data_IF_976781369313
#
_entry.id   IF_976781369313
#
_cell.length_a   1.000
_cell.length_b   1.000
_cell.length_c   1.000
_cell.angle_alpha   90.00
_cell.angle_beta   90.00
_cell.angle_gamma   90.00
#
_symmetry.space_group_name_H-M   'P 1'
#
loop_
_entity.id
_entity.type
_entity.pdbx_description
1 polymer ?
#
# COMPACT_ATOMS: atom_id res chain seq x y z
N UNK A 1 -20.72 9.66 -1.19
CA UNK A 1 -19.52 8.87 -1.89
C UNK A 1 -19.88 9.58 -3.51
N UNK A 2 -21.04 9.49 -3.70
CA UNK A 2 -20.97 9.63 -5.30
C UNK A 2 -20.37 10.99 -5.75
N UNK A 3 -20.68 12.15 -5.06
CA UNK A 3 -19.97 13.16 -5.15
C UNK A 3 -18.27 13.08 -5.59
N UNK A 4 -17.44 12.06 -4.29
CA UNK A 4 -16.32 12.19 -5.10
C UNK A 4 -16.06 11.44 -6.52
N UNK A 5 -16.11 10.38 -6.75
CA UNK A 5 -16.41 9.72 -7.86
C UNK A 5 -16.38 10.71 -8.99
N UNK A 6 -18.10 11.33 -8.98
CA UNK A 6 -18.50 12.31 -10.30
C UNK A 6 -16.52 13.37 -10.47
N UNK A 7 -16.56 13.96 -9.28
CA UNK A 7 -15.46 14.90 -9.61
C UNK A 7 -13.77 14.72 -9.86
N UNK A 8 -13.57 13.26 -9.63
CA UNK A 8 -12.20 12.04 -10.25
C UNK A 8 -12.73 12.33 -11.70
N UNK A 9 -14.00 11.62 -11.86
CA UNK A 9 -14.35 11.41 -13.36
C UNK A 9 -13.78 13.03 -13.98
N UNK A 10 -14.48 14.12 -13.70
CA UNK A 10 -14.29 15.30 -14.48
C UNK A 10 -13.07 15.33 -14.21
N UNK A 11 -12.02 15.60 -13.48
CA UNK A 11 -10.28 16.43 -13.01
C UNK A 11 -9.65 15.20 -14.26
N UNK A 12 -9.95 14.08 -14.41
CA UNK A 12 -9.48 13.00 -15.76
C UNK A 12 -9.94 13.17 -17.07
N UNK A 13 -11.48 13.61 -17.15
CA UNK A 13 -12.08 13.43 -18.94
C UNK A 13 -11.81 14.57 -19.25
N UNK A 14 -12.52 15.72 -18.32
CA UNK A 14 -12.36 16.87 -18.77
C UNK A 14 -11.14 17.97 -18.59
N UNK A 15 -9.92 17.66 -18.21
CA UNK A 15 -9.10 18.00 -18.30
C UNK A 15 -7.76 17.41 -18.67
N UNK A 16 -7.88 16.63 -19.60
CA UNK A 16 -7.22 15.72 -19.84
C UNK A 16 -5.78 15.09 -19.28
N UNK A 17 -5.92 14.95 -17.59
CA UNK A 17 -5.09 14.64 -17.22
C UNK A 17 -4.48 12.77 -16.99
N UNK A 18 -3.39 12.60 -17.30
CA UNK A 18 -3.45 11.37 -17.78
C UNK A 18 -2.04 10.82 -16.58
N UNK A 19 -1.77 11.78 -15.91
CA UNK A 19 -0.55 11.25 -14.60
C UNK A 19 -1.25 11.17 -13.67
N UNK A 20 -2.53 10.50 -13.27
CA UNK A 20 -3.18 10.34 -12.17
C UNK A 20 -3.65 8.73 -12.04
N UNK A 21 -3.18 8.10 -10.64
CA UNK A 21 -3.49 7.05 -10.53
C UNK A 21 -5.42 7.31 -9.36
N UNK A 22 -5.59 5.69 -9.75
CA UNK A 22 -6.42 5.88 -8.67
C UNK A 22 -6.52 4.58 -7.46
N UNK A 23 -6.52 4.94 -6.28
CA UNK A 23 -6.72 3.88 -4.97
C UNK A 23 -7.61 3.73 -4.54
N UNK A 24 -8.30 2.56 -4.37
CA UNK A 24 -8.84 1.83 -3.75
C UNK A 24 -8.67 1.46 -2.63
N UNK A 25 -9.84 1.86 -1.72
CA UNK A 25 -9.36 1.37 -0.27
C UNK A 25 -10.14 0.33 0.53
N UNK A 26 -10.38 -0.78 1.60
CA UNK A 26 -10.72 -1.29 2.45
C UNK A 26 -11.65 -2.33 1.11
N UNK A 27 -10.67 -3.41 -0.08
CA UNK A 27 -11.21 -4.49 -0.65
C UNK A 27 -11.08 -5.13 -0.22
N UNK A 28 -12.60 -6.04 0.71
CA UNK A 28 -12.65 -7.14 1.13
C UNK A 28 -12.20 -8.36 1.23
N UNK A 29 -13.21 -8.65 -0.43
CA UNK A 29 -13.04 -9.45 -0.79
C UNK A 29 -12.71 -9.84 -2.80
N UNK A 30 -12.33 -10.51 -3.28
CA UNK A 30 -12.50 -10.51 -4.61
C UNK A 30 -13.56 -10.05 -5.40
N UNK A 31 -14.82 -10.52 -5.08
CA UNK A 31 -15.63 -9.99 -5.37
C UNK A 31 -16.17 -8.32 -5.67
N UNK A 32 -15.74 -8.11 -4.39
CA UNK A 32 -16.19 -6.32 -4.30
C UNK A 32 -14.55 -5.78 -5.34
N UNK A 33 -13.52 -6.41 -5.41
CA UNK A 33 -12.65 -6.25 -6.45
C UNK A 33 -13.02 -5.92 -7.61
N UNK A 34 -13.57 -6.80 -8.02
CA UNK A 34 -14.48 -7.46 -9.69
C UNK A 34 -15.90 -6.03 -9.85
N UNK A 35 -16.19 -6.03 -8.71
CA UNK A 35 -17.58 -4.67 -8.95
C UNK A 35 -16.70 -3.25 -8.48
N UNK A 36 -15.67 -3.23 -7.89
CA UNK A 36 -14.91 -1.94 -7.69
C UNK A 36 -14.28 -1.37 -9.58
N UNK A 37 -13.53 -2.53 -10.21
CA UNK A 37 -12.70 -2.35 -11.51
C UNK A 37 -14.30 -1.98 -12.51
N UNK A 38 -15.46 -2.89 -12.41
CA UNK A 38 -16.45 -2.90 -13.34
C UNK A 38 -17.22 -1.46 -13.11
N UNK A 39 -17.45 -1.22 -11.91
CA UNK A 39 -18.03 0.53 -11.56
C UNK A 39 -16.94 1.50 -11.86
N UNK A 40 -15.60 1.12 -11.98
CA UNK A 40 -14.64 2.38 -12.28
C UNK A 40 -14.95 2.43 -13.53
N UNK A 41 -15.03 1.47 -14.48
CA UNK A 41 -15.01 1.54 -16.39
C UNK A 41 -16.21 2.08 -16.50
N UNK A 42 -17.26 1.38 -15.89
CA UNK A 42 -18.57 1.72 -16.56
C UNK A 42 -18.78 3.23 -16.40
N UNK A 43 -18.06 4.03 -15.20
CA UNK A 43 -17.69 5.44 -15.68
C UNK A 43 -16.56 5.99 -15.71
N UNK A 44 -16.28 5.36 -17.04
CA UNK A 44 -15.04 5.60 -18.12
C UNK A 44 -13.72 5.82 -17.59
N UNK A 45 -13.68 5.06 -16.17
CA UNK A 45 -12.33 5.30 -15.63
C UNK A 45 -11.60 3.41 -15.99
N UNK A 46 -11.19 3.19 -16.89
CA UNK A 46 -10.85 1.89 -17.38
C UNK A 46 -9.20 1.55 -16.86
N UNK A 47 -8.86 0.47 -16.22
CA UNK A 47 -7.55 -0.05 -15.85
C UNK A 47 -6.76 0.65 -17.44
N UNK A 48 -6.03 0.36 -17.38
CA UNK A 48 -4.65 0.65 -18.31
C UNK A 48 -5.39 1.88 -19.67
N UNK A 49 -6.34 2.12 -19.69
CA UNK A 49 -6.86 3.43 -20.48
C UNK A 49 -6.07 4.64 -20.69
N UNK A 50 -5.08 4.99 -21.71
CA UNK A 50 -4.69 6.30 -21.30
C UNK A 50 -3.56 6.11 -20.21
N UNK A 51 -3.07 4.93 -19.77
CA UNK A 51 -1.64 4.82 -18.96
C UNK A 51 -2.78 4.49 -17.34
N UNK A 52 -4.20 4.80 -17.43
CA UNK A 52 -4.72 5.04 -16.01
C UNK A 52 -4.02 3.88 -15.15
N UNK A 53 -3.68 3.54 -14.27
CA UNK A 53 -3.46 2.42 -12.85
C UNK A 53 -4.42 2.91 -11.78
N UNK A 54 -4.91 1.30 -11.37
CA UNK A 54 -5.75 1.21 -10.28
C UNK A 54 -5.29 0.44 -9.33
N UNK A 55 -4.53 1.33 -8.44
CA UNK A 55 -4.17 0.87 -6.99
C UNK A 55 -4.89 -0.01 -5.97
N UNK A 56 -4.74 -0.51 -5.03
CA UNK A 56 -5.63 -0.90 -3.98
C UNK A 56 -4.87 -0.88 -3.11
N UNK A 57 -5.23 -0.35 -1.81
CA UNK A 57 -4.78 -0.42 -0.30
C UNK A 57 -4.92 -1.84 0.21
N UNK A 58 -3.60 -2.28 0.23
CA UNK A 58 -3.50 -3.97 0.97
C UNK A 58 -3.70 -3.60 2.29
N UNK A 59 -4.56 -3.82 2.98
CA UNK A 59 -4.59 -3.11 4.71
C UNK A 59 -5.51 -4.15 5.63
N UNK A 60 -5.85 -5.19 4.71
CA UNK A 60 -6.67 -6.12 5.70
C UNK A 60 -5.61 -7.50 5.00
N UNK A 61 -5.67 -7.99 6.28
CA UNK A 61 -5.27 -9.74 6.26
C UNK A 61 -5.62 -10.26 4.94
N UNK A 62 -6.94 -10.28 4.36
CA UNK A 62 -7.16 -11.19 3.42
C UNK A 62 -6.20 -10.73 2.19
N UNK A 63 -6.13 -9.62 2.19
CA UNK A 63 -5.26 -8.68 0.91
C UNK A 63 -3.95 -9.39 0.71
N UNK A 64 -3.61 -9.14 1.94
CA UNK A 64 -2.20 -10.42 1.71
C UNK A 64 -1.68 -12.47 1.64
N UNK A 65 -2.94 -12.72 2.38
CA UNK A 65 -3.29 -14.31 2.10
C UNK A 65 -3.77 -13.97 0.80
N UNK A 66 -4.18 -13.38 0.03
CA UNK A 66 -4.91 -13.75 -1.55
C UNK A 66 -4.53 -12.73 -2.03
N UNK A 67 -3.26 -12.00 -2.32
CA UNK A 67 -2.53 -11.27 -2.73
C UNK A 67 -2.23 -11.46 -4.49
N UNK A 68 -2.20 -12.21 -4.84
CA UNK A 68 -1.88 -12.93 -6.36
C UNK A 68 -2.94 -12.87 -7.03
N UNK A 69 -4.33 -13.22 -6.34
CA UNK A 69 -5.67 -12.87 -6.74
C UNK A 69 -6.10 -11.58 -6.78
N UNK A 70 -6.01 -10.74 -5.86
CA UNK A 70 -6.15 -9.22 -5.98
C UNK A 70 -5.39 -8.50 -6.75
N UNK A 71 -4.09 -9.19 -7.37
CA UNK A 71 -3.20 -8.69 -8.18
C UNK A 71 -3.55 -8.71 -9.97
N UNK A 72 -4.70 -9.95 -9.91
CA UNK A 72 -5.70 -9.34 -10.90
C UNK A 72 -6.41 -8.90 -11.50
N UNK A 73 -6.94 -8.15 -10.80
CA UNK A 73 -7.72 -6.91 -10.30
C UNK A 73 -7.20 -5.51 -11.03
N UNK A 74 -5.48 -5.35 -10.18
CA UNK A 74 -5.03 -4.34 -9.68
C UNK A 74 -3.72 -4.31 -10.35
N UNK A 75 -3.50 -2.73 -10.40
CA UNK A 75 -1.64 -2.94 -11.01
C UNK A 75 -0.59 -3.18 -10.31
N UNK A 76 -0.80 -2.95 -8.63
CA UNK A 76 -0.25 -2.66 -8.11
C UNK A 76 -1.06 -2.72 -6.20
N UNK A 77 -0.08 -2.25 -5.29
CA UNK A 77 -0.54 -2.09 -3.70
C UNK A 77 0.23 -1.09 -2.89
N UNK A 78 -0.23 -0.42 -2.51
CA UNK A 78 -0.45 0.27 -1.44
C UNK A 78 -0.67 -0.48 0.23
N UNK A 79 0.39 -0.41 0.71
CA UNK A 79 -0.05 -1.20 2.17
C UNK A 79 -0.30 -0.21 2.71
N UNK A 80 -1.54 -0.16 3.70
CA UNK A 80 -1.86 0.20 4.56
C UNK A 80 -2.00 -0.39 6.39
N UNK A 81 -0.39 0.31 6.87
CA UNK A 81 0.30 -0.63 7.89
C UNK A 81 -0.56 -0.77 8.80
N UNK A 82 -1.03 0.51 9.21
CA UNK A 82 -2.11 0.48 10.48
C UNK A 82 -3.51 -0.14 10.40
N UNK A 83 -3.98 -0.15 9.42
CA UNK A 83 -4.98 -1.31 9.14
C UNK A 83 -4.67 -2.56 9.12
N UNK A 84 -3.95 -3.00 8.55
CA UNK A 84 -3.18 -4.28 8.59
C UNK A 84 -2.69 -4.70 9.97
N UNK A 85 -2.07 -3.75 10.87
CA UNK A 85 -1.33 -3.84 11.90
C UNK A 85 -2.59 -4.48 12.99
N UNK A 86 -3.57 -3.26 12.98
CA UNK A 86 -5.17 -3.17 13.61
C UNK A 86 -5.56 -4.68 13.68
N UNK A 87 -5.76 -5.42 12.53
CA UNK A 87 -7.07 -6.16 11.97
C UNK A 87 -5.98 -7.47 12.17
N UNK A 88 -4.34 -7.42 12.19
CA UNK A 88 -3.98 -8.63 12.26
C UNK A 88 -3.71 -9.12 13.74
N UNK A 89 -3.16 -8.00 14.41
CA UNK A 89 -3.44 -8.31 15.94
C UNK A 89 -4.79 -8.27 16.40
N UNK A 90 -5.42 -7.81 15.98
CA UNK A 90 -7.04 -7.71 16.19
C UNK A 90 -7.27 -6.45 17.21
N UNK A 91 -6.34 -5.61 17.13
CA UNK A 91 -6.32 -4.80 18.35
C UNK A 91 -6.83 -3.77 17.68
N UNK A 92 -7.79 -2.87 18.75
CA UNK A 92 -8.20 -1.34 18.34
C UNK A 92 -6.92 -0.33 18.84
N UNK A 93 -6.22 0.51 17.72
CA UNK A 93 -5.43 1.37 18.49
C UNK A 93 -5.68 2.70 19.21
N UNK A 94 -6.85 2.92 18.95
CA UNK A 94 -7.81 3.99 19.89
C UNK A 94 -7.85 3.09 20.87
N UNK A 95 -8.04 2.25 21.41
CA UNK A 95 -8.22 2.01 22.25
C UNK A 95 -6.95 1.94 24.11
N UNK A 96 -7.63 2.95 24.91
CA UNK A 96 -6.47 3.02 26.03
C UNK A 96 -5.92 1.79 26.86
N UNK A 97 -6.58 0.75 26.42
CA UNK A 97 -6.20 -0.25 27.26
C UNK A 97 -5.45 -1.31 26.28
N UNK A 98 -5.25 -1.43 25.13
CA UNK A 98 -4.68 -2.56 24.08
C UNK A 98 -3.67 -1.47 23.06
N UNK A 99 -3.99 -0.44 22.79
CA UNK A 99 -3.06 0.69 22.39
C UNK A 99 -1.41 0.36 22.36
N UNK A 100 -1.21 0.09 23.47
CA UNK A 100 0.80 -0.57 23.75
C UNK A 100 0.81 -1.35 23.03
N UNK A 101 0.03 -2.15 22.54
CA UNK A 101 0.35 -3.69 22.46
C UNK A 101 0.63 -3.49 20.59
N UNK A 102 -0.12 -2.16 20.08
CA UNK A 102 0.13 -1.77 18.65
C UNK A 102 1.40 -1.54 17.99
N UNK A 103 2.38 -2.60 17.27
CA UNK A 103 3.82 -2.24 16.81
C UNK A 103 3.79 -2.87 15.71
N UNK A 104 3.74 -2.29 14.64
CA UNK A 104 3.76 -2.17 12.83
C UNK A 104 5.19 -3.36 12.49
N UNK A 105 6.09 -3.36 13.39
CA UNK A 105 6.97 -4.28 13.63
C UNK A 105 6.84 -5.63 13.93
N UNK A 106 5.69 -5.87 14.36
CA UNK A 106 5.42 -7.52 15.19
C UNK A 106 6.03 -8.10 14.10
N UNK A 107 6.02 -9.47 14.33
CA UNK A 107 6.40 -10.42 13.29
C UNK A 107 5.18 -10.94 12.57
N UNK A 108 3.95 -11.19 12.85
CA UNK A 108 3.04 -11.37 12.11
C UNK A 108 2.22 -10.46 11.35
N UNK A 109 2.31 -9.25 11.94
CA UNK A 109 2.14 -7.97 10.46
C UNK A 109 3.37 -8.10 9.64
N UNK A 110 4.67 -8.15 9.81
CA UNK A 110 5.60 -8.64 8.78
C UNK A 110 5.72 -9.37 8.36
N UNK A 111 4.92 -10.74 8.41
CA UNK A 111 5.02 -11.94 7.58
C UNK A 111 3.95 -11.39 6.63
N UNK A 112 2.40 -10.37 6.94
CA UNK A 112 1.56 -10.30 6.14
C UNK A 112 2.02 -9.42 5.37
N UNK A 113 2.74 -7.93 5.44
CA UNK A 113 3.39 -7.32 4.85
C UNK A 113 4.10 -8.00 3.60
N UNK A 114 5.17 -9.15 4.12
CA UNK A 114 6.14 -10.17 2.91
C UNK A 114 5.68 -10.50 1.82
N UNK A 115 4.42 -11.02 2.29
CA UNK A 115 3.43 -11.51 1.76
C UNK A 115 2.84 -11.21 0.11
N UNK A 116 2.30 -9.53 0.76
CA UNK A 116 2.08 -8.64 -0.16
C UNK A 116 2.97 -8.48 -1.10
N UNK A 117 4.26 -8.31 -0.50
CA UNK A 117 5.78 -7.43 -1.24
C UNK A 117 5.98 -8.50 -2.31
N UNK A 118 5.98 -9.83 -2.07
CA UNK A 118 6.48 -10.97 -2.58
C UNK A 118 5.58 -10.94 -3.92
N UNK A 119 4.26 -11.10 -3.40
CA UNK A 119 3.73 -11.09 -4.66
C UNK A 119 3.93 -10.34 -5.74
N UNK A 120 3.48 -8.54 -5.13
CA UNK A 120 4.11 -7.68 -6.35
C UNK A 120 4.89 -7.85 -7.02
N UNK A 121 6.18 -7.98 -6.35
CA UNK A 121 7.72 -8.38 -7.16
C UNK A 121 7.31 -9.47 -7.97
N UNK A 122 6.70 -10.66 -7.60
CA UNK A 122 7.08 -11.89 -8.62
C UNK A 122 5.81 -11.40 -9.78
N UNK A 123 5.17 -10.67 -9.75
CA UNK A 123 4.27 -9.87 -10.70
C UNK A 123 4.89 -8.70 -11.60
N UNK A 124 6.04 -8.28 -10.73
CA UNK A 124 6.22 -7.05 -11.48
C UNK A 124 5.49 -6.05 -11.46
N UNK A 125 4.68 -5.91 -10.75
CA UNK A 125 3.91 -4.58 -9.97
C UNK A 125 3.84 -4.03 -8.90
N UNK A 126 3.74 -2.60 -8.69
CA UNK A 126 3.85 -1.50 -7.74
C UNK A 126 3.77 -1.99 -6.92
N UNK A 127 4.30 -1.80 -5.63
CA UNK A 127 3.83 -1.87 -4.05
C UNK A 127 4.98 -0.74 -3.47
N UNK A 128 3.88 -0.06 -2.37
CA UNK A 128 4.19 0.75 -1.56
C UNK A 128 3.98 0.66 -0.36
N UNK A 129 3.95 1.76 0.97
CA UNK A 129 3.64 1.60 1.75
C UNK A 129 3.42 3.23 2.35
N UNK A 130 2.32 3.25 3.31
CA UNK A 130 1.61 4.03 3.85
C UNK A 130 1.04 3.90 5.10
N UNK A 131 1.67 4.47 6.62
CA UNK A 131 1.54 4.35 7.54
C UNK A 131 2.69 4.97 8.25
N UNK A 132 2.36 4.65 9.61
CA UNK A 132 3.37 5.57 10.62
C UNK A 132 4.81 5.11 10.91
N UNK A 133 5.18 3.21 10.67
CA UNK A 133 5.99 2.73 11.64
C UNK A 133 7.07 2.77 10.53
N UNK A 134 7.43 3.61 9.24
CA UNK A 134 8.60 3.41 8.58
C UNK A 134 9.09 4.98 8.96
N UNK A 135 8.12 5.89 9.29
CA UNK A 135 8.61 7.17 9.74
C UNK A 135 8.95 7.08 11.14
N UNK A 136 8.70 6.15 12.11
CA UNK A 136 8.61 6.09 13.68
C UNK A 136 10.35 5.17 13.75
N UNK A 137 10.27 4.21 13.20
CA UNK A 137 11.26 3.37 13.31
C UNK A 137 12.27 3.02 12.09
N UNK A 138 12.92 3.39 11.75
CA UNK A 138 14.15 3.40 10.86
C UNK A 138 14.49 2.04 10.06
N UNK A 139 14.86 1.06 11.28
CA UNK A 139 15.11 -0.05 11.40
C UNK A 139 14.06 -0.97 10.69
N UNK A 140 13.01 -0.14 10.26
CA UNK A 140 11.76 -0.93 9.81
C UNK A 140 11.14 -0.33 8.54
N UNK A 141 11.90 0.61 8.42
CA UNK A 141 12.41 1.11 6.70
C UNK A 141 13.34 0.46 5.94
N UNK A 142 14.37 0.00 7.09
CA UNK A 142 15.14 -0.79 6.21
C UNK A 142 14.88 -1.68 6.05
N UNK A 143 14.02 -2.69 7.02
CA UNK A 143 13.76 -4.50 6.79
C UNK A 143 12.34 -4.30 5.14
N UNK A 144 12.06 -3.01 5.10
CA UNK A 144 11.35 -2.65 3.98
C UNK A 144 11.55 -2.75 2.79
N UNK A 145 12.72 -2.06 2.75
CA UNK A 145 13.87 -2.09 1.20
C UNK A 145 14.74 -3.10 0.91
N UNK A 146 15.07 -4.22 2.36
CA UNK A 146 15.43 -5.63 2.00
C UNK A 146 14.30 -6.72 1.75
N UNK A 147 13.09 -6.29 2.18
CA UNK A 147 11.96 -6.88 1.42
C UNK A 147 11.80 -6.50 -0.24
N UNK A 148 12.40 -5.53 -0.95
CA UNK A 148 11.96 -5.17 -2.40
C UNK A 148 10.86 -4.52 -2.46
N UNK A 149 10.47 -3.04 -1.59
CA UNK A 149 9.39 -2.37 -1.17
C UNK A 149 9.58 -0.84 -2.28
N UNK A 150 8.87 -0.91 -3.12
CA UNK A 150 8.73 0.19 -4.56
C UNK A 150 9.22 1.22 -4.03
N UNK A 151 8.17 1.87 -3.28
CA UNK A 151 8.12 2.99 -2.23
C UNK A 151 7.90 3.11 -0.55
N UNK A 152 8.33 3.97 -0.03
CA UNK A 152 7.88 4.32 1.43
C UNK A 152 7.14 5.84 1.39
N UNK A 153 6.53 6.07 2.01
CA UNK A 153 5.83 7.29 2.25
C UNK A 153 6.40 7.40 3.90
N UNK A 154 6.77 8.70 4.21
CA UNK A 154 7.34 8.89 5.22
C UNK A 154 6.21 10.01 5.64
N UNK A 155 6.65 10.57 6.71
CA UNK A 155 6.27 12.10 7.04
C UNK A 155 7.39 13.12 6.57
N UNK A 156 6.94 14.79 6.71
CA UNK A 156 8.28 15.49 5.81
C UNK A 156 9.67 15.80 6.97
N UNK A 157 9.23 15.74 8.05
CA UNK A 157 10.43 15.77 8.72
C UNK A 157 11.26 14.68 9.07
N UNK A 158 10.96 13.57 8.92
CA UNK A 158 11.08 12.21 8.72
C UNK A 158 12.03 11.58 7.90
N UNK A 159 11.93 12.32 6.36
CA UNK A 159 12.45 12.48 5.41
C UNK A 159 14.54 11.87 4.87
N UNK A 160 14.48 13.32 5.85
CA UNK A 160 15.87 13.42 5.72
C UNK A 160 16.74 12.30 6.06
N UNK A 161 16.72 12.23 7.48
CA UNK A 161 16.59 11.50 8.33
C UNK A 161 17.13 10.05 7.79
N UNK A 162 15.83 9.79 7.68
CA UNK A 162 15.93 7.88 6.97
C UNK A 162 16.81 7.76 6.04
N UNK A 163 16.48 8.73 5.24
CA UNK A 163 17.14 8.64 3.77
C UNK A 163 18.98 8.40 4.18
N UNK A 164 19.28 9.41 4.62
CA UNK A 164 20.37 9.15 5.06
C UNK A 164 20.94 7.70 6.03
N UNK A 165 19.86 7.37 6.83
CA UNK A 165 19.88 6.17 7.46
C UNK A 165 19.96 4.83 6.57
N UNK A 166 18.87 4.67 5.50
CA UNK A 166 19.28 3.84 4.76
C UNK A 166 20.68 3.24 3.58
N UNK A 167 20.96 5.06 3.35
CA UNK A 167 21.61 5.45 2.71
C UNK A 167 23.23 4.94 3.06
N UNK A 168 23.60 4.77 5.00
CA UNK A 168 24.49 4.38 5.50
C UNK A 168 24.94 2.95 5.32
N UNK A 169 23.66 2.34 5.65
CA UNK A 169 23.43 1.02 6.34
C UNK A 169 23.46 0.22 4.19
N UNK A 170 23.37 0.62 3.18
CA UNK A 170 23.44 0.22 2.43
C UNK A 170 25.33 0.02 1.76
N UNK A 171 25.45 0.73 1.65
CA UNK A 171 27.09 0.17 1.60
C UNK A 171 28.11 -0.18 2.57
N UNK A 172 27.35 -0.58 3.43
CA UNK A 172 27.96 -1.60 4.18
C UNK A 172 28.07 -2.88 3.40
N UNK A 173 26.87 -3.44 2.42
CA UNK A 173 26.57 -4.31 2.07
C UNK A 173 27.34 -4.71 0.46
N UNK A 174 27.72 -3.77 -0.09
CA UNK A 174 28.80 -3.34 -1.68
C UNK A 174 29.97 -3.72 -1.21
N UNK A 175 30.55 -4.22 -0.06
CA UNK A 175 31.61 -4.50 0.10
C UNK A 175 31.86 -6.06 0.95
N UNK A 176 30.85 -7.08 0.74
CA UNK A 176 30.84 -8.49 1.41
C UNK A 176 31.23 -8.89 0.10
#
# INVERSE_FOLDING_TARGET
>A
HVRSRRQRQMCIRDRGLTNIEIMVPFVRTLSEAEQVIELLAFYGLKRGENGLRIIMMCELPTNAILADEFLEFFDGFSIGSNDMTQLTLGLDRDSGIVAGQFDERDLAVKRMLHLAIDACRKKEKYVGICGQGPSDHPDFAEWLVEEGISAISLNPDTVVDTWMYLGKHSKNRGSA
#
